data_IF_226951095431
#
_entry.id   IF_226951095431
#
_cell.length_a   1.000
_cell.length_b   1.000
_cell.length_c   1.000
_cell.angle_alpha   90.00
_cell.angle_beta   90.00
_cell.angle_gamma   90.00
#
_symmetry.space_group_name_H-M   'P 1'
#
loop_
_entity.id
_entity.type
_entity.pdbx_description
1 polymer ?
#
# COMPACT_ATOMS: atom_id res chain seq x y z
N UNK A 1 -12.35 -24.49 -6.32
CA UNK A 1 -12.73 -23.36 -5.83
C UNK A 1 -12.39 -21.80 -6.01
N UNK A 2 -13.02 -21.21 -7.18
CA UNK A 2 -12.81 -19.91 -7.89
C UNK A 2 -13.28 -18.85 -6.96
N UNK A 3 -11.74 -18.67 -6.01
CA UNK A 3 -12.07 -17.73 -4.58
C UNK A 3 -11.99 -16.79 -5.53
N UNK A 4 -12.73 -16.17 -6.72
CA UNK A 4 -12.01 -15.40 -7.58
C UNK A 4 -12.45 -13.90 -6.13
N UNK A 5 -11.34 -12.52 -6.46
CA UNK A 5 -11.31 -12.03 -5.66
C UNK A 5 -12.57 -10.42 -6.02
N UNK A 6 -13.39 -10.05 -5.30
CA UNK A 6 -14.52 -9.42 -5.32
C UNK A 6 -14.24 -8.14 -6.57
N UNK A 7 -12.59 -7.35 -6.37
CA UNK A 7 -12.37 -6.55 -7.21
C UNK A 7 -11.74 -6.83 -8.47
N UNK A 8 -11.68 -8.21 -9.24
CA UNK A 8 -10.82 -8.39 -10.28
C UNK A 8 -12.04 -7.65 -11.35
N UNK A 9 -11.38 -7.93 -12.49
CA UNK A 9 -12.03 -7.09 -13.59
C UNK A 9 -13.28 -7.75 -14.08
N UNK A 10 -13.28 -9.13 -14.08
CA UNK A 10 -14.64 -9.91 -14.50
C UNK A 10 -15.54 -9.81 -13.62
N UNK A 11 -15.27 -9.86 -12.28
CA UNK A 11 -16.33 -9.67 -10.86
C UNK A 11 -16.67 -8.41 -11.24
N UNK A 12 -15.74 -7.52 -11.45
CA UNK A 12 -16.46 -6.06 -11.41
C UNK A 12 -17.31 -5.78 -12.56
N UNK A 13 -17.05 -6.51 -13.91
CA UNK A 13 -17.91 -6.39 -15.39
C UNK A 13 -19.06 -7.35 -14.93
N UNK A 14 -19.08 -7.94 -13.95
CA UNK A 14 -20.12 -8.68 -14.09
C UNK A 14 -21.56 -8.08 -13.18
N UNK A 15 -21.55 -7.18 -12.66
CA UNK A 15 -21.91 -6.04 -11.91
C UNK A 15 -22.78 -5.30 -12.66
N UNK A 16 -24.03 -4.84 -12.06
CA UNK A 16 -25.12 -3.66 -12.64
C UNK A 16 -24.03 -2.07 -12.82
N UNK A 17 -24.03 -1.76 -14.62
CA UNK A 17 -23.65 -0.50 -14.81
C UNK A 17 -23.37 0.30 -13.89
N UNK A 18 -24.40 0.87 -12.85
CA UNK A 18 -24.48 1.57 -11.89
C UNK A 18 -23.48 1.03 -10.63
N UNK A 19 -23.06 -0.27 -10.80
CA UNK A 19 -22.62 -0.34 -9.31
C UNK A 19 -20.84 -0.79 -9.88
N UNK A 20 -20.86 -0.72 -11.06
CA UNK A 20 -19.44 -0.88 -11.62
C UNK A 20 -18.77 0.45 -11.47
N UNK A 21 -19.24 1.82 -11.21
CA UNK A 21 -18.52 2.85 -11.30
C UNK A 21 -18.36 2.99 -10.35
N UNK A 22 -19.49 2.36 -9.17
CA UNK A 22 -18.69 2.43 -7.49
C UNK A 22 -17.85 1.71 -7.57
N UNK A 23 -17.97 0.25 -7.85
CA UNK A 23 -16.97 -0.78 -7.23
C UNK A 23 -15.24 -0.07 -8.25
N UNK A 24 -15.16 0.25 -8.90
CA UNK A 24 -14.25 1.24 -9.56
C UNK A 24 -13.36 2.00 -8.90
N UNK A 25 -14.38 3.24 -8.63
CA UNK A 25 -14.49 3.95 -7.60
C UNK A 25 -13.69 4.12 -6.04
N UNK A 26 -13.89 2.66 -5.41
CA UNK A 26 -13.94 2.39 -4.28
C UNK A 26 -12.07 1.24 -4.14
N UNK A 27 -12.34 1.10 -5.28
CA UNK A 27 -10.97 0.37 -6.01
C UNK A 27 -9.87 1.42 -6.14
N UNK A 28 -9.77 2.31 -7.28
CA UNK A 28 -8.77 3.53 -6.79
C UNK A 28 -8.34 4.28 -5.80
N UNK A 29 -9.57 4.39 -4.65
CA UNK A 29 -9.33 5.34 -3.46
C UNK A 29 -8.79 3.93 -2.83
N UNK A 30 -8.85 2.95 -2.80
CA UNK A 30 -7.78 1.65 -1.98
C UNK A 30 -6.22 1.81 -2.64
N UNK A 31 -6.44 2.14 -3.75
CA UNK A 31 -4.83 1.76 -4.70
C UNK A 31 -4.21 3.01 -3.99
N UNK A 32 -4.91 4.36 -4.16
CA UNK A 32 -4.59 5.79 -4.11
C UNK A 32 -4.11 5.70 -2.33
N UNK A 33 -4.81 5.14 -1.24
CA UNK A 33 -4.59 5.40 0.21
C UNK A 33 -3.55 4.28 -0.08
N UNK A 34 -2.75 3.04 -0.06
CA UNK A 34 -1.96 2.03 -0.20
C UNK A 34 -1.34 2.92 -0.52
N UNK A 35 -1.43 2.98 -2.34
CA UNK A 35 0.01 4.22 -2.59
C UNK A 35 0.69 5.36 -1.76
N UNK A 36 -0.18 6.16 -0.86
CA UNK A 36 0.29 7.23 0.05
C UNK A 36 0.55 6.55 1.20
N UNK A 37 0.13 5.91 1.64
CA UNK A 37 0.90 5.23 2.98
C UNK A 37 2.06 4.08 2.83
N UNK A 38 2.65 3.98 1.77
CA UNK A 38 3.48 3.25 1.77
C UNK A 38 4.69 4.10 0.52
N UNK A 39 4.33 5.51 0.41
CA UNK A 39 5.23 6.49 -0.75
C UNK A 39 5.05 7.56 -0.01
N UNK A 40 4.49 7.79 1.69
CA UNK A 40 4.95 8.93 2.25
C UNK A 40 6.81 8.83 2.08
N UNK A 41 7.40 9.93 1.44
CA UNK A 41 8.71 10.51 1.27
C UNK A 41 9.11 10.12 2.49
N UNK A 42 8.64 10.11 4.20
CA UNK A 42 9.00 10.36 5.01
C UNK A 42 9.10 8.52 5.60
N UNK A 43 7.97 7.67 5.21
CA UNK A 43 8.29 6.63 5.37
C UNK A 43 9.33 5.79 4.71
N UNK A 44 9.52 5.96 3.64
CA UNK A 44 10.73 5.14 2.57
C UNK A 44 11.91 6.23 3.19
N UNK A 45 11.98 7.44 3.52
CA UNK A 45 13.62 7.72 4.01
C UNK A 45 13.46 7.29 4.83
N UNK A 46 12.13 6.92 6.06
CA UNK A 46 13.09 6.69 7.38
C UNK A 46 13.71 5.39 7.52
N UNK A 47 12.97 4.25 6.51
CA UNK A 47 13.58 2.88 6.13
C UNK A 47 14.77 3.17 5.71
N UNK A 48 14.92 4.23 4.84
CA UNK A 48 16.21 4.15 3.99
C UNK A 48 17.48 4.67 5.08
N UNK A 49 17.32 5.27 6.34
CA UNK A 49 18.11 6.15 6.38
C UNK A 49 18.58 4.70 7.88
N UNK A 50 17.26 3.95 8.19
CA UNK A 50 17.21 3.14 9.34
C UNK A 50 18.08 1.48 8.58
N UNK A 51 17.84 1.24 7.00
CA UNK A 51 18.79 0.23 6.60
C UNK A 51 20.11 1.01 6.83
N UNK A 52 21.04 2.04 6.65
CA UNK A 52 22.13 3.03 6.22
C UNK A 52 23.09 2.55 7.74
N UNK A 53 21.63 3.26 8.52
CA UNK A 53 22.35 3.16 10.25
C UNK A 53 22.83 1.48 10.68
N UNK A 54 22.01 0.90 10.09
CA UNK A 54 22.42 -0.36 10.69
C UNK A 54 23.35 -1.04 10.08
N UNK A 55 23.39 -1.18 8.69
CA UNK A 55 24.82 -1.45 7.60
C UNK A 55 26.03 -0.61 8.53
N UNK A 56 25.98 0.59 8.62
CA UNK A 56 26.97 1.80 9.56
C UNK A 56 27.55 0.75 11.01
N UNK A 57 26.97 -0.54 11.45
CA UNK A 57 27.27 -0.25 12.85
C UNK A 57 26.77 0.88 13.96
N UNK A 58 25.46 1.74 13.45
CA UNK A 58 25.00 2.36 14.00
C UNK A 58 23.16 2.37 14.57
N UNK A 59 23.00 0.86 14.42
CA UNK A 59 21.80 0.37 14.84
C UNK A 59 21.15 0.87 16.20
N UNK A 60 22.01 1.28 16.96
CA UNK A 60 21.07 2.07 18.21
C UNK A 60 20.55 3.15 18.18
N UNK A 61 21.01 3.86 17.21
CA UNK A 61 20.56 5.27 16.70
C UNK A 61 18.78 5.07 15.44
N UNK A 62 18.76 3.60 15.28
CA UNK A 62 17.96 3.20 14.37
C UNK A 62 16.68 2.72 15.11
N UNK A 63 17.00 2.14 16.63
CA UNK A 63 16.19 1.47 17.29
C UNK A 63 15.53 2.49 18.29
N UNK A 64 15.85 3.81 18.42
CA UNK A 64 15.46 4.82 19.11
C UNK A 64 15.65 5.05 20.87
N UNK A 65 17.07 3.96 21.36
CA UNK A 65 17.12 3.78 22.64
C UNK A 65 18.49 4.76 23.22
N UNK A 66 18.16 5.56 23.78
CA UNK A 66 19.14 6.77 24.43
C UNK A 66 20.66 5.97 24.31
#
# INVERSE_FOLDING_TARGET
MDDEPWWSAESVWRLPAADQEVALLRISTAVEQHMVLRTSPDELARRRADRWLRAHGLAVLADGEP
#
